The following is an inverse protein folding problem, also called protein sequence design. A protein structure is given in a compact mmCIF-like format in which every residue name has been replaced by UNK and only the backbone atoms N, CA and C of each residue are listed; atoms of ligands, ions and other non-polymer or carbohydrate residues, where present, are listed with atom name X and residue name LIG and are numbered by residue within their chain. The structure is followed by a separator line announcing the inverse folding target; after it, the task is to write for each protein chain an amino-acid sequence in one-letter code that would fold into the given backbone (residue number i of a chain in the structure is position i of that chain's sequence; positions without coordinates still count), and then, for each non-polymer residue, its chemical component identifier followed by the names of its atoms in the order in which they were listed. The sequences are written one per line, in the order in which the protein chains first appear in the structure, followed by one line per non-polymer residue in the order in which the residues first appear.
data_IF_901576522027
#
_entry.id   IF_901576522027
#
_cell.length_a   1.000
_cell.length_b   1.000
_cell.length_c   1.000
_cell.angle_alpha   90.00
_cell.angle_beta   90.00
_cell.angle_gamma   90.00
#
_symmetry.space_group_name_H-M   'P 1'
#
loop_
_entity.id
_entity.type
_entity.pdbx_description
1 polymer ?
#
# COMPACT_ATOMS: atom_id res chain seq x y z
N UNK A 1 -5.51 -14.51 0.22
CA UNK A 1 -7.39 -14.02 0.48
C UNK A 1 -7.88 -13.29 1.16
N UNK A 2 -9.37 -12.68 1.31
CA UNK A 2 -9.99 -11.84 2.09
C UNK A 2 -11.66 -12.54 2.09
N UNK A 3 -12.00 -12.23 2.82
CA UNK A 3 -13.72 -12.47 3.09
C UNK A 3 -14.58 -11.04 2.15
N UNK A 4 -15.16 -10.74 1.65
CA UNK A 4 -16.04 -9.42 1.24
C UNK A 4 -17.13 -9.80 2.16
N UNK A 5 -17.83 -8.39 1.68
CA UNK A 5 -19.15 -7.89 2.40
C UNK A 5 -20.14 -8.88 2.75
N UNK A 6 -20.12 -10.26 1.73
CA UNK A 6 -21.02 -11.08 1.91
C UNK A 6 -20.78 -12.43 2.39
N UNK A 7 -19.00 -12.36 3.34
CA UNK A 7 -18.88 -13.31 3.56
C UNK A 7 -18.07 -14.40 2.72
N UNK A 8 -18.17 -13.82 1.14
CA UNK A 8 -17.63 -14.85 0.51
C UNK A 8 -15.99 -15.03 0.56
N UNK A 9 -15.33 -16.35 0.52
CA UNK A 9 -13.91 -16.15 0.42
C UNK A 9 -13.57 -15.91 -1.58
N UNK A 10 -12.48 -14.48 -1.42
CA UNK A 10 -12.04 -14.34 -2.61
C UNK A 10 -10.47 -13.83 -2.55
N UNK A 11 -10.15 -14.67 -3.82
CA UNK A 11 -8.70 -14.64 -3.97
C UNK A 11 -7.92 -13.12 -4.61
N UNK A 12 -7.07 -13.07 -3.96
CA UNK A 12 -6.17 -11.92 -4.17
C UNK A 12 -5.53 -12.37 -5.89
N UNK A 13 -5.40 -12.24 -6.95
CA UNK A 13 -4.97 -12.24 -7.91
C UNK A 13 -4.56 -11.17 -8.46
N UNK A 14 -4.24 -11.14 -9.90
CA UNK A 14 -3.34 -10.56 -10.72
C UNK A 14 -5.00 -9.07 -10.97
N UNK A 15 -6.34 -9.41 -11.08
CA UNK A 15 -6.80 -8.85 -11.47
C UNK A 15 -7.77 -8.19 -10.36
N UNK A 16 -7.27 -8.27 -8.77
CA UNK A 16 -7.37 -7.67 -7.87
C UNK A 16 -6.91 -5.86 -8.12
N UNK A 17 -7.58 -5.15 -7.99
CA UNK A 17 -7.49 -3.76 -8.16
C UNK A 17 -7.54 -2.86 -6.59
N UNK A 18 -6.23 -2.68 -6.55
CA UNK A 18 -5.94 -1.85 -5.60
C UNK A 18 -6.63 -0.28 -5.45
N UNK A 19 -7.28 0.05 -4.78
CA UNK A 19 -8.13 1.34 -4.37
C UNK A 19 -7.79 2.13 -2.90
N UNK A 20 -7.37 3.59 -2.86
CA UNK A 20 -7.21 4.26 -2.06
C UNK A 20 -8.40 4.72 -1.01
N UNK A 21 -8.15 4.54 0.04
CA UNK A 21 -9.26 4.40 1.22
C UNK A 21 -9.44 5.96 1.69
N UNK A 22 -8.83 7.11 1.28
CA UNK A 22 -8.92 8.14 1.64
C UNK A 22 -8.12 9.00 0.78
N UNK A 23 -8.02 10.46 0.41
CA UNK A 23 -6.84 11.50 -0.12
C UNK A 23 -5.86 11.20 0.01
N UNK A 24 -4.92 11.24 -0.67
CA UNK A 24 -3.42 11.01 -0.45
C UNK A 24 -2.84 11.70 -1.89
N UNK A 25 -0.93 11.36 -1.55
CA UNK A 25 -0.27 11.40 -2.29
C UNK A 25 0.80 10.21 -2.77
N UNK A 26 0.96 10.37 -4.08
CA UNK A 26 1.53 9.32 -4.26
C UNK A 26 3.50 9.63 -3.62
N UNK A 27 3.88 9.27 -2.56
CA UNK A 27 5.26 10.03 -2.54
C UNK A 27 6.25 8.96 -3.31
N UNK A 28 6.51 7.83 -3.60
CA UNK A 28 7.38 7.12 -4.23
C UNK A 28 6.82 5.77 -4.64
N UNK A 29 7.74 5.78 -6.02
CA UNK A 29 7.22 4.41 -6.43
C UNK A 29 8.72 3.59 -6.62
N UNK A 30 8.97 2.06 -5.94
CA UNK A 30 10.35 1.84 -6.44
C UNK A 30 10.09 0.20 -7.00
N UNK A 31 10.51 -0.26 -7.60
CA UNK A 31 10.71 -1.80 -7.92
C UNK A 31 10.81 -2.96 -6.65
N UNK A 32 10.26 -3.96 -6.82
CA UNK A 32 10.16 -4.64 -5.78
C UNK A 32 10.39 -6.11 -6.15
N UNK A 33 11.00 -7.27 -5.89
CA UNK A 33 11.24 -8.38 -6.18
C UNK A 33 10.17 -9.28 -7.03
N UNK A 34 8.73 -8.83 -7.27
CA UNK A 34 7.66 -9.10 -7.77
C UNK A 34 7.67 -7.88 -8.75
N UNK A 35 7.13 -6.80 -8.86
CA UNK A 35 6.83 -5.43 -9.41
C UNK A 35 7.54 -4.28 -8.69
N UNK A 36 6.17 -3.57 -8.19
CA UNK A 36 7.09 -2.55 -7.79
C UNK A 36 5.95 -2.26 -6.51
N UNK A 37 6.56 -0.98 -5.49
CA UNK A 37 6.30 -0.97 -4.03
C UNK A 37 5.92 0.50 -4.56
N UNK A 38 4.01 0.80 -3.88
CA UNK A 38 4.06 2.00 -3.82
C UNK A 38 3.29 2.67 -2.41
N UNK A 39 4.49 3.85 -2.73
CA UNK A 39 4.21 4.87 -0.76
C UNK A 39 3.26 5.90 -1.17
N UNK A 40 2.14 6.05 -0.13
CA UNK A 40 1.48 6.79 -0.35
C UNK A 40 0.77 7.70 0.99
N UNK A 41 0.99 8.88 0.89
CA UNK A 41 0.91 9.38 2.21
C UNK A 41 -0.52 10.07 2.04
N UNK A 42 -1.24 9.66 3.25
CA UNK A 42 -2.70 10.20 3.17
C UNK A 42 -2.80 11.45 4.14
N UNK A 43 -3.58 12.46 3.73
CA UNK A 43 -4.15 13.68 4.46
C UNK A 43 -4.70 13.61 5.65
N UNK A 44 -4.06 12.52 6.71
CA UNK A 44 -4.21 12.00 8.20
C UNK A 44 -3.08 12.39 8.40
N UNK A 45 -3.00 12.98 9.53
CA UNK A 45 -2.05 13.24 10.50
C UNK A 45 -2.02 13.17 11.97
N UNK A 46 -0.92 12.80 12.61
CA UNK A 46 -0.63 12.68 14.42
C UNK A 46 0.79 13.37 14.62
N UNK A 47 0.15 14.93 14.80
CA UNK A 47 1.18 16.03 15.66
C UNK A 47 2.72 15.87 14.29
N UNK A 48 3.27 15.60 13.83
CA UNK A 48 4.67 15.43 13.44
C UNK A 48 4.80 14.59 11.84
N UNK A 49 3.66 13.81 12.39
CA UNK A 49 3.66 12.18 11.72
C UNK A 49 2.23 12.13 10.47
N UNK A 50 2.58 11.70 9.52
CA UNK A 50 1.94 11.43 8.50
C UNK A 50 1.40 9.75 7.96
N UNK A 51 0.00 9.19 7.96
CA UNK A 51 -0.51 8.44 7.80
C UNK A 51 0.13 7.89 6.69
N UNK A 52 1.04 6.62 6.40
CA UNK A 52 1.14 6.02 5.09
C UNK A 52 0.73 4.77 4.75
N UNK A 53 0.10 4.32 3.81
CA UNK A 53 -0.18 2.88 3.51
C UNK A 53 0.88 2.71 2.21
N UNK A 54 1.51 1.32 2.39
CA UNK A 54 2.44 1.05 1.36
C UNK A 54 2.03 -0.35 0.53
N UNK A 55 1.45 -0.32 -0.91
CA UNK A 55 1.70 -1.67 -1.70
C UNK A 55 2.57 -2.18 -2.11
N UNK A 56 2.85 -3.31 -1.91
CA UNK A 56 4.07 -4.14 -2.38
C UNK A 56 3.65 -5.06 -3.04
N UNK A 57 4.15 -5.60 -4.13
CA UNK A 57 3.91 -6.39 -5.40
C UNK A 57 2.76 -5.95 -6.11
N UNK A 58 2.98 -4.75 -6.94
CA UNK A 58 2.05 -4.33 -7.16
C UNK A 58 2.61 -4.25 -9.07
N UNK A 59 1.32 -3.46 -9.71
CA UNK A 59 1.67 -3.00 -11.19
C UNK A 59 0.79 -2.03 -10.97
N UNK A 60 1.17 -0.50 -10.94
CA UNK A 60 0.40 0.91 -10.96
C UNK A 60 0.08 1.04 -12.18
N UNK A 61 -1.18 1.54 -12.13
CA UNK A 61 -2.06 1.43 -13.44
C UNK A 61 -1.45 3.27 -14.30
N UNK A 62 -1.90 3.28 -15.35
CA UNK A 62 -1.16 4.44 -15.99
C UNK A 62 -1.64 5.46 -15.40
N UNK A 63 -0.45 6.23 -16.03
CA UNK A 63 -0.77 7.75 -15.03
C UNK A 63 -0.49 7.91 -13.25
N UNK A 64 -0.04 6.66 -12.53
CA UNK A 64 0.48 6.43 -11.36
C UNK A 64 1.55 6.81 -11.44
N UNK A 65 2.30 8.12 -10.77
CA UNK A 65 3.57 8.75 -10.61
C UNK A 65 4.10 9.10 -9.48
N UNK A 66 5.25 9.48 -9.30
CA UNK A 66 5.44 10.10 -8.05
C UNK A 66 5.39 11.45 -7.90
N UNK A 67 4.50 12.21 -6.38
CA UNK A 67 3.77 13.35 -6.58
C UNK A 67 2.83 13.66 -7.11
N UNK A 68 1.90 12.72 -7.24
CA UNK A 68 0.49 12.79 -8.15
C UNK A 68 -0.94 12.76 -6.88
N UNK A 69 -1.31 13.17 -6.86
CA UNK A 69 -2.52 13.42 -5.93
C UNK A 69 -3.73 12.66 -5.94
N UNK A 70 -4.13 12.16 -5.08
CA UNK A 70 -5.38 10.71 -5.34
C UNK A 70 -6.69 10.96 -4.46
N UNK A 71 -7.72 10.78 -5.03
CA UNK A 71 -8.94 10.75 -4.27
C UNK A 71 -9.28 9.57 -3.79
N UNK A 72 -10.02 9.16 -2.68
CA UNK A 72 -10.76 7.96 -1.96
C UNK A 72 -11.58 7.06 -3.13
N UNK A 73 -11.37 5.85 -3.04
CA UNK A 73 -12.00 5.17 -4.42
C UNK A 73 -11.03 5.20 -5.14
N UNK A 74 -10.25 5.59 -5.46
CA UNK A 74 -9.18 6.32 -6.98
C UNK A 74 -8.68 4.72 -6.83
N UNK A 75 -8.47 3.77 -7.94
CA UNK A 75 -7.79 2.78 -8.26
C UNK A 75 -6.19 3.08 -8.78
N UNK A 76 -5.37 2.75 -7.90
CA UNK A 76 -3.79 3.44 -7.78
C UNK A 76 -2.77 2.21 -8.86
N UNK A 77 -3.52 0.81 -8.42
CA UNK A 77 -2.42 -0.37 -9.28
C UNK A 77 -3.61 -1.55 -9.49
N UNK A 78 -2.98 -3.00 -9.70
CA UNK A 78 -2.89 -3.88 -9.84
C UNK A 78 -2.29 -4.80 -8.67
N UNK A 79 -2.92 -5.90 -8.51
CA UNK A 79 -1.64 -6.93 -7.95
C UNK A 79 -0.88 -7.61 -8.83
N UNK A 80 0.88 -7.68 -9.10
CA UNK A 80 1.37 -8.21 -9.45
C UNK A 80 1.03 -9.46 -9.98
N UNK A 81 1.15 -10.25 -10.93
CA UNK A 81 1.66 -11.81 -11.02
C UNK A 81 2.72 -12.38 -10.67
N UNK A 82 2.92 -13.29 -9.75
CA UNK A 82 4.01 -14.04 -9.50
C UNK A 82 4.27 -15.36 -10.35
N UNK A 83 4.94 -15.02 -11.36
CA UNK A 83 5.56 -15.77 -11.84
C UNK A 83 6.49 -17.41 -11.22
N UNK A 84 6.35 -17.55 -10.00
CA UNK A 84 7.17 -18.45 -9.62
C UNK A 84 6.03 -19.64 -8.86
N UNK A 85 6.09 -20.54 -9.17
CA UNK A 85 4.44 -21.37 -8.85
C UNK A 85 4.23 -21.43 -7.19
N UNK A 86 5.36 -21.64 -6.96
CA UNK A 86 6.00 -21.58 -5.28
C UNK A 86 5.39 -20.07 -4.81
N UNK A 87 5.43 -19.34 -5.81
CA UNK A 87 5.42 -17.90 -4.63
C UNK A 87 3.94 -17.44 -5.30
N UNK A 88 2.64 -18.06 -4.38
CA UNK A 88 1.27 -17.80 -4.81
C UNK A 88 1.06 -16.07 -5.05
N UNK A 89 0.49 -15.21 -5.85
CA UNK A 89 0.28 -13.93 -6.22
C UNK A 89 -0.41 -13.66 -4.88
N UNK A 90 0.09 -12.65 -4.73
CA UNK A 90 -0.52 -11.62 -3.09
C UNK A 90 -0.22 -10.40 -2.92
N UNK A 91 -0.97 -9.72 -2.06
CA UNK A 91 -0.72 -8.00 -1.84
C UNK A 91 -0.12 -7.99 -0.75
N UNK A 92 1.19 -7.42 -0.26
CA UNK A 92 1.62 -6.87 1.01
C UNK A 92 1.15 -5.24 1.09
N UNK A 93 0.56 -5.35 2.07
CA UNK A 93 0.17 -3.67 2.55
C UNK A 93 1.01 -3.49 3.94
N UNK A 94 1.33 -2.72 4.46
CA UNK A 94 1.44 -1.93 5.62
C UNK A 94 1.22 -0.66 5.65
N UNK A 95 0.56 -0.12 7.05
CA UNK A 95 0.20 1.12 7.22
C UNK A 95 1.35 1.66 8.28
N UNK A 96 1.93 2.53 8.02
CA UNK A 96 2.53 3.58 9.04
C UNK A 96 2.13 4.74 9.62
N UNK A 97 3.11 5.04 10.85
CA UNK A 97 2.77 6.47 10.99
C UNK A 97 4.72 6.72 10.62
N UNK A 98 4.69 7.92 9.50
CA UNK A 98 6.27 8.16 9.34
C UNK A 98 6.17 9.88 9.40
N UNK A 99 7.37 10.06 9.57
CA UNK A 99 7.54 11.96 9.84
C UNK A 99 7.06 12.79 8.56
N UNK A 100 6.36 13.83 8.76
CA UNK A 100 5.33 14.19 7.31
C UNK A 100 6.53 14.89 6.38
N UNK A 101 7.99 15.24 6.85
CA UNK A 101 8.92 15.65 6.23
C UNK A 101 10.14 14.40 5.79
N UNK A 102 9.60 13.45 6.01
CA UNK A 102 10.34 12.31 5.58
C UNK A 102 11.05 12.67 4.39
N UNK A 103 12.05 12.25 3.80
CA UNK A 103 13.02 12.52 2.51
C UNK A 103 12.67 11.20 1.56
N UNK A 104 12.30 11.33 0.93
CA UNK A 104 11.42 10.69 -0.46
C UNK A 104 12.21 9.93 -1.12
N UNK A 105 13.27 10.32 -0.99
CA UNK A 105 14.31 9.48 -1.79
C UNK A 105 15.11 8.74 -0.70
N UNK A 106 14.78 8.13 0.10
CA UNK A 106 15.21 7.33 1.39
C UNK A 106 14.05 6.17 1.90
N UNK A 107 12.82 5.92 1.10
CA UNK A 107 11.68 5.62 1.83
C UNK A 107 11.91 4.22 0.49
N UNK A 108 12.20 3.19 1.17
CA UNK A 108 12.01 1.66 0.66
C UNK A 108 11.95 0.91 2.03
N UNK A 109 11.62 -0.57 1.69
CA UNK A 109 11.35 -1.67 2.83
C UNK A 109 12.56 -1.20 4.29
N UNK A 110 13.52 -1.00 3.52
CA UNK A 110 14.56 -1.06 5.35
C UNK A 110 14.45 0.05 5.58
N UNK A 111 14.07 1.56 5.36
CA UNK A 111 12.81 2.51 5.95
C UNK A 111 11.93 2.37 6.72
N UNK A 112 11.06 1.45 6.35
CA UNK A 112 9.86 1.09 6.78
C UNK A 112 10.11 -0.48 8.08
N UNK A 113 11.25 -0.94 8.03
CA UNK A 113 11.87 -1.42 8.92
C UNK A 113 12.30 -0.62 10.40
N UNK A 114 12.54 0.34 9.89
CA UNK A 114 13.33 0.92 11.08
C UNK A 114 12.36 2.00 12.36
N UNK A 115 12.75 1.03 13.39
CA UNK A 115 11.53 1.73 14.51
C UNK A 115 11.71 2.97 14.79
N UNK A 116 12.97 3.73 14.85
CA UNK A 116 13.13 5.19 15.06
C UNK A 116 12.58 5.97 14.19
N UNK A 117 12.26 5.41 12.67
CA UNK A 117 11.55 6.16 11.88
C UNK A 117 9.84 6.04 11.89
N UNK A 118 9.85 4.82 11.82
CA UNK A 118 8.39 4.06 11.53
C UNK A 118 7.42 3.52 12.72
N UNK A 119 6.61 4.03 12.52
CA UNK A 119 5.31 3.17 14.00
C UNK A 119 4.64 2.72 13.10
N UNK A 120 4.86 1.31 13.13
CA UNK A 120 3.37 0.18 12.37
C UNK A 120 1.76 0.46 12.94
N UNK A 121 1.24 0.26 12.22
CA UNK A 121 -0.10 0.15 12.11
C UNK A 121 -0.81 -0.82 11.59
N UNK A 122 -2.18 -1.16 12.28
CA UNK A 122 -3.01 -2.45 11.85
C UNK A 122 -2.80 -1.72 10.75
N UNK A 123 -2.96 -2.11 9.33
CA UNK A 123 -3.48 -2.30 7.77
C UNK A 123 -4.79 -2.30 6.94
N UNK A 124 -5.45 -2.91 8.12
CA UNK A 124 -6.50 -3.26 7.79
C UNK A 124 -7.82 -2.10 8.36
N UNK A 125 -7.45 -1.13 9.27
CA UNK A 125 -8.36 -0.04 9.64
C UNK A 125 -8.27 0.95 8.52
N UNK A 126 -7.05 1.54 7.81
CA UNK A 126 -7.34 2.19 6.91
C UNK A 126 -7.98 2.06 6.19
N UNK A 127 -8.02 0.56 5.47
CA UNK A 127 -8.37 -0.33 4.37
C UNK A 127 -9.83 -0.65 4.34
N UNK A 128 -10.66 -0.35 5.86
CA UNK A 128 -12.00 -0.60 6.14
C UNK A 128 -11.96 -2.32 6.01
N UNK A 129 -11.22 -3.54 6.13
CA UNK A 129 -11.42 -4.64 5.93
C UNK A 129 -11.08 -5.25 7.67
N UNK A 130 -11.81 -6.26 7.62
CA UNK A 130 -11.92 -7.26 9.19
C UNK A 130 -10.74 -8.74 8.54
N UNK A 131 -9.94 -9.03 9.88
CA UNK A 131 -9.16 -9.91 9.95
C UNK A 131 -9.56 -10.62 9.45
N UNK A 132 -9.22 -12.30 9.03
CA UNK A 132 -9.77 -13.27 8.81
C UNK A 132 -9.63 -14.27 9.78
N UNK A 133 -11.05 -14.85 11.03
CA UNK A 133 -10.98 -15.72 11.78
C UNK A 133 -11.34 -16.83 11.10
#
# INVERSE_FOLDING_TARGET
MYKDRNCKVCNVDEKFEITICCKGKVYRIIDDFLGKTIFIGHEIFDNSMQLFTIYGHTKPIDGIINGRTLEGGEIVAKVSESKNIELKTHLHVTSAWMPKNIDVETLDWKTINNPQITKLRDPLKPLNLEPFE
#
